data_IF_727391873903
#
_entry.id   IF_727391873903
#
_cell.length_a   1.000
_cell.length_b   1.000
_cell.length_c   1.000
_cell.angle_alpha   90.00
_cell.angle_beta   90.00
_cell.angle_gamma   90.00
#
_symmetry.space_group_name_H-M   'P 1'
#
loop_
_entity.id
_entity.type
_entity.pdbx_description
1 polymer ?
#
# COMPACT_ATOMS: atom_id res chain seq x y z
N UNK A 1 -5.41 -11.14 8.72
CA UNK A 1 -4.94 -9.50 8.41
C UNK A 1 -4.00 -9.36 9.96
N UNK A 2 -3.49 -10.62 10.70
CA UNK A 2 -3.39 -10.18 12.45
C UNK A 2 -1.96 -9.36 11.86
N UNK A 3 -1.09 -9.82 11.09
CA UNK A 3 0.46 -9.29 11.14
C UNK A 3 0.26 -7.49 10.61
N UNK A 4 -0.86 -6.89 9.88
CA UNK A 4 -1.05 -5.38 9.21
C UNK A 4 -1.37 -5.05 10.21
N UNK A 5 -2.68 -5.61 11.27
CA UNK A 5 -2.83 -5.08 12.44
C UNK A 5 -1.71 -4.40 13.36
N UNK A 6 -1.27 -5.71 13.66
CA UNK A 6 -0.25 -5.38 14.43
C UNK A 6 0.77 -4.41 14.12
N UNK A 7 1.35 -4.03 12.92
CA UNK A 7 2.13 -3.26 12.43
C UNK A 7 1.50 -2.08 12.57
N UNK A 8 0.07 -1.77 12.51
CA UNK A 8 -0.78 -0.42 12.83
C UNK A 8 -0.43 -0.24 14.03
N UNK A 9 -0.75 -1.21 14.83
CA UNK A 9 -0.94 -0.58 16.42
C UNK A 9 0.20 -0.22 16.77
N UNK A 10 1.84 -0.70 16.51
CA UNK A 10 3.34 -0.08 16.66
C UNK A 10 3.15 1.36 16.45
N UNK A 11 2.87 1.29 15.07
CA UNK A 11 3.08 2.52 14.68
C UNK A 11 1.99 3.72 15.28
N UNK A 12 1.01 3.34 15.23
CA UNK A 12 -0.05 4.53 16.77
C UNK A 12 0.46 4.22 17.77
N UNK A 13 0.88 3.40 18.24
CA UNK A 13 1.57 3.72 19.45
C UNK A 13 2.77 4.57 20.05
N UNK A 14 3.23 4.69 18.43
CA UNK A 14 4.69 5.59 18.40
C UNK A 14 4.01 6.91 17.81
N UNK A 15 2.93 6.72 17.13
CA UNK A 15 2.69 8.21 17.07
C UNK A 15 1.01 8.63 16.79
N UNK A 16 0.23 8.93 17.27
CA UNK A 16 -1.52 8.28 17.57
C UNK A 16 -2.09 8.89 16.26
N UNK A 17 -1.20 10.23 15.53
CA UNK A 17 -1.54 10.80 13.95
C UNK A 17 -0.66 9.99 13.17
N UNK A 18 -0.25 9.04 13.26
CA UNK A 18 -0.22 8.47 11.83
C UNK A 18 -0.91 8.53 10.79
N UNK A 19 -0.30 8.70 9.56
CA UNK A 19 -0.84 8.65 8.64
C UNK A 19 -0.09 7.66 7.66
N UNK A 20 -1.26 6.55 7.10
CA UNK A 20 -0.69 5.18 6.49
C UNK A 20 -1.15 4.84 5.09
N UNK A 21 0.07 4.37 4.00
CA UNK A 21 -0.59 4.02 3.02
C UNK A 21 -0.24 2.92 2.60
N UNK A 22 -1.26 1.64 2.59
CA UNK A 22 -1.12 0.36 2.45
C UNK A 22 -1.36 0.15 0.84
N UNK A 23 0.27 -0.79 0.29
CA UNK A 23 0.20 -0.81 -0.78
C UNK A 23 -0.82 -2.36 -1.37
N UNK A 24 -1.60 -2.51 -2.56
CA UNK A 24 -2.27 -3.85 -3.02
C UNK A 24 -0.56 -4.15 -3.29
N UNK A 25 -0.34 -5.41 -3.44
CA UNK A 25 0.92 -5.96 -3.36
C UNK A 25 0.79 -6.36 -5.49
N UNK A 26 2.13 -5.95 -6.30
CA UNK A 26 1.84 -6.57 -7.08
C UNK A 26 2.36 -8.04 -7.58
N UNK A 27 1.82 -8.41 -8.51
CA UNK A 27 1.68 -10.21 -9.06
C UNK A 27 2.71 -10.46 -9.21
N UNK A 28 2.88 -11.87 -9.05
CA UNK A 28 3.98 -12.94 -9.62
C UNK A 28 3.91 -13.24 -10.29
N UNK A 29 4.84 -13.71 -11.51
CA UNK A 29 4.76 -14.66 -12.69
C UNK A 29 4.11 -16.34 -12.45
N UNK A 30 4.67 -16.28 -10.98
CA UNK A 30 4.06 -17.45 -10.14
C UNK A 30 3.60 -17.75 -8.89
N UNK A 31 2.80 -18.83 -8.67
CA UNK A 31 2.11 -18.92 -7.12
C UNK A 31 1.46 -17.47 -7.08
N UNK A 32 0.77 -16.78 -7.88
CA UNK A 32 0.00 -15.39 -7.35
C UNK A 32 -1.44 -15.51 -6.77
N UNK A 33 -1.78 -17.17 -6.41
CA UNK A 33 -3.22 -17.26 -5.69
C UNK A 33 -3.00 -16.14 -4.14
N UNK A 34 -1.73 -16.64 -3.30
CA UNK A 34 -1.52 -15.59 -2.45
C UNK A 34 -1.40 -14.23 -2.47
N UNK A 35 -0.68 -13.59 -3.38
CA UNK A 35 -1.06 -12.50 -3.70
C UNK A 35 -2.43 -11.69 -3.75
N UNK A 36 -3.08 -12.41 -4.74
CA UNK A 36 -4.70 -11.85 -4.96
C UNK A 36 -5.81 -12.54 -3.70
N UNK A 37 -5.30 -13.34 -2.59
CA UNK A 37 -6.04 -13.42 -1.78
C UNK A 37 -5.44 -12.16 -0.53
N UNK A 38 -4.51 -11.85 -0.32
CA UNK A 38 -3.97 -10.53 0.33
C UNK A 38 -4.37 -9.15 0.23
N UNK A 39 -4.55 -8.83 -1.66
CA UNK A 39 -4.99 -7.86 -2.47
C UNK A 39 -6.75 -7.63 -1.89
N UNK A 40 -7.20 -8.81 -2.09
CA UNK A 40 -8.83 -9.19 -1.56
C UNK A 40 -9.28 -8.17 0.04
N UNK A 41 -8.08 -8.77 0.74
CA UNK A 41 -8.29 -8.70 2.27
C UNK A 41 -8.30 -7.45 2.60
N UNK A 42 -7.26 -6.66 1.66
CA UNK A 42 -6.82 -5.24 2.32
C UNK A 42 -7.98 -4.28 2.13
N UNK A 43 -8.76 -3.96 1.62
CA UNK A 43 -9.76 -2.94 1.27
C UNK A 43 -10.85 -3.08 2.46
N UNK A 44 -11.12 -4.38 2.67
CA UNK A 44 -12.21 -4.54 4.06
C UNK A 44 -11.44 -4.07 5.78
N UNK A 45 -10.30 -4.40 5.49
CA UNK A 45 -9.07 -4.66 6.58
C UNK A 45 -8.92 -3.01 7.08
N UNK A 46 -8.23 -2.37 6.06
CA UNK A 46 -8.18 -0.93 5.41
C UNK A 46 -9.30 -0.10 6.17
N UNK A 47 -10.24 -0.21 5.80
CA UNK A 47 -11.82 0.30 5.87
C UNK A 47 -11.86 0.57 7.39
N UNK A 48 -11.48 -1.11 7.94
CA UNK A 48 -12.08 -1.21 9.32
C UNK A 48 -11.12 -0.64 10.32
N UNK A 49 -9.67 -0.23 9.74
CA UNK A 49 -8.96 0.25 10.74
C UNK A 49 -8.89 1.62 10.84
N UNK A 50 -9.34 2.46 9.92
CA UNK A 50 -9.71 3.57 9.09
C UNK A 50 -9.70 4.30 10.04
N UNK A 51 -9.46 5.87 10.46
CA UNK A 51 -9.91 6.91 11.02
C UNK A 51 -9.97 8.61 10.59
N UNK A 52 -9.96 9.17 10.90
CA UNK A 52 -9.73 10.73 10.73
C UNK A 52 -8.45 11.01 11.33
N UNK A 53 -7.61 10.96 12.61
CA UNK A 53 -6.76 11.09 12.88
C UNK A 53 -5.70 10.08 12.71
N UNK A 54 -6.04 9.13 12.04
CA UNK A 54 -5.11 7.79 12.06
C UNK A 54 -5.31 7.61 10.28
N UNK A 55 -5.42 8.15 9.38
CA UNK A 55 -5.70 7.50 8.12
C UNK A 55 -5.12 6.30 7.28
N UNK A 56 -5.62 5.39 7.01
CA UNK A 56 -5.32 4.32 6.45
C UNK A 56 -5.88 4.67 4.86
N UNK A 57 -5.47 4.50 3.72
CA UNK A 57 -5.00 4.68 2.08
C UNK A 57 -4.52 3.31 1.73
N UNK A 58 -4.98 3.07 0.46
CA UNK A 58 -4.92 1.62 -0.70
C UNK A 58 -4.15 2.66 -1.65
N UNK A 59 -2.43 2.44 -1.62
CA UNK A 59 -2.05 2.47 -2.86
C UNK A 59 -2.29 1.45 -3.99
N UNK A 60 -3.07 1.36 -5.13
CA UNK A 60 -3.85 0.00 -6.23
C UNK A 60 -2.05 -0.28 -6.90
N UNK A 61 -1.25 -0.65 -6.73
CA UNK A 61 -0.23 -0.92 -7.11
C UNK A 61 -0.05 -2.41 -7.90
N UNK A 62 -1.52 -2.83 -7.92
CA UNK A 62 -1.76 -4.12 -8.56
C UNK A 62 -2.66 -4.02 -9.84
N UNK A 63 -3.69 -3.32 -10.26
CA UNK A 63 -3.98 -3.40 -10.95
C UNK A 63 -3.85 -2.40 -12.52
N UNK A 64 -3.84 -3.92 -13.13
CA UNK A 64 -3.12 -3.41 -14.51
C UNK A 64 -1.29 -3.42 -14.23
N UNK A 65 -0.79 -3.74 -13.46
CA UNK A 65 0.48 -4.15 -13.43
C UNK A 65 0.77 -5.44 -14.17
N UNK A 66 2.38 -5.34 -15.76
CA UNK A 66 2.00 -6.80 -16.37
C UNK A 66 2.88 -7.62 -15.56
N UNK A 67 3.15 -8.78 -15.88
CA UNK A 67 4.19 -9.48 -15.53
C UNK A 67 5.66 -9.89 -16.28
N UNK A 68 4.94 -9.24 -17.54
CA UNK A 68 6.35 -8.78 -18.21
C UNK A 68 6.75 -7.38 -17.60
N UNK A 69 6.95 -6.81 -16.58
CA UNK A 69 7.60 -5.40 -15.84
C UNK A 69 7.50 -6.21 -14.72
N UNK A 70 8.61 -7.10 -14.40
CA UNK A 70 8.88 -8.75 -13.67
C UNK A 70 10.33 -8.54 -13.85
N UNK A 71 11.62 -8.31 -13.23
CA UNK A 71 13.04 -8.90 -13.83
C UNK A 71 13.11 -9.83 -14.10
N UNK A 72 12.46 -10.75 -12.57
CA UNK A 72 12.67 -12.60 -12.43
C UNK A 72 11.48 -12.88 -11.71
N UNK A 73 10.43 -12.45 -12.43
CA UNK A 73 9.05 -12.57 -12.07
C UNK A 73 8.48 -12.57 -10.68
N UNK A 74 9.56 -11.81 -9.74
CA UNK A 74 8.99 -11.74 -8.48
C UNK A 74 9.26 -9.98 -8.26
N UNK A 75 9.69 -9.27 -8.90
CA UNK A 75 10.73 -7.99 -8.24
C UNK A 75 10.15 -7.06 -9.60
N UNK A 76 9.88 -5.58 -9.62
CA UNK A 76 9.83 -4.80 -10.27
C UNK A 76 10.64 -4.56 -11.64
N UNK A 77 11.09 -4.23 -12.79
CA UNK A 77 11.92 -3.75 -13.62
C UNK A 77 11.81 -2.33 -13.78
N UNK A 78 12.82 -1.65 -14.36
CA UNK A 78 12.63 0.57 -14.32
C UNK A 78 11.06 0.32 -14.73
N UNK A 79 10.02 -0.03 -15.53
CA UNK A 79 8.65 0.19 -16.03
C UNK A 79 7.81 -0.07 -15.20
N UNK A 80 8.05 -1.54 -14.24
CA UNK A 80 7.29 -1.54 -12.87
C UNK A 80 7.66 -0.79 -12.19
N UNK A 81 8.55 -0.30 -11.60
CA UNK A 81 8.63 0.94 -10.72
C UNK A 81 7.79 1.86 -10.93
N UNK A 82 8.06 2.57 -12.37
CA UNK A 82 7.47 3.74 -12.89
C UNK A 82 5.75 3.38 -12.55
N UNK A 83 5.14 2.29 -12.49
CA UNK A 83 3.65 1.96 -12.06
C UNK A 83 3.66 2.29 -10.73
N UNK A 84 4.46 1.71 -9.79
CA UNK A 84 4.73 1.55 -8.52
C UNK A 84 4.70 3.18 -8.14
N UNK A 85 5.42 4.00 -8.95
CA UNK A 85 5.92 5.41 -8.48
C UNK A 85 4.19 6.06 -8.68
N UNK A 86 3.66 5.58 -9.67
CA UNK A 86 2.91 6.56 -10.28
C UNK A 86 1.26 6.28 -9.44
N UNK A 87 1.00 5.15 -8.64
CA UNK A 87 0.45 5.06 -7.69
C UNK A 87 0.26 5.30 -6.14
N UNK A 88 1.88 5.51 -5.80
CA UNK A 88 2.43 5.57 -4.16
C UNK A 88 2.32 7.45 -4.47
N UNK A 89 3.23 8.17 -5.55
CA UNK A 89 3.41 9.44 -5.21
C UNK A 89 2.39 10.03 -4.84
N UNK A 90 1.09 10.27 -5.97
CA UNK A 90 0.32 11.35 -5.21
C UNK A 90 -0.22 11.07 -3.64
N UNK A 91 -0.50 9.94 -3.55
CA UNK A 91 -0.48 9.54 -2.00
C UNK A 91 0.22 10.40 -1.01
N UNK A 92 1.66 9.64 -1.39
CA UNK A 92 2.55 10.51 -0.43
C UNK A 92 2.67 11.64 -0.46
N UNK A 93 3.01 12.23 -1.66
CA UNK A 93 2.80 14.13 -1.68
C UNK A 93 1.83 14.77 -0.56
N UNK A 94 0.20 14.27 -1.12
CA UNK A 94 -0.69 14.81 -0.27
C UNK A 94 -0.84 14.67 1.36
N UNK A 95 -0.41 13.90 1.74
CA UNK A 95 0.08 13.24 2.95
C UNK A 95 1.84 14.19 3.73
N UNK A 96 2.34 14.27 3.02
CA UNK A 96 3.27 15.13 3.29
C UNK A 96 3.10 16.71 3.08
N UNK A 97 2.63 16.93 2.16
CA UNK A 97 1.92 18.76 2.29
C UNK A 97 0.82 19.08 3.35
N UNK A 98 -0.14 18.08 3.85
CA UNK A 98 -1.06 18.44 4.84
C UNK A 98 0.09 18.53 6.30
N UNK A 99 0.83 17.32 6.15
CA UNK A 99 1.66 17.69 7.32
C UNK A 99 2.94 18.71 7.77
N UNK A 100 3.21 19.27 6.56
CA UNK A 100 4.14 20.50 6.39
C UNK A 100 2.96 21.75 6.68
N UNK A 101 1.83 22.01 6.15
CA UNK A 101 0.41 22.51 6.23
C UNK A 101 -0.05 22.90 7.83
N UNK A 102 0.53 22.06 8.46
CA UNK A 102 -0.21 21.93 10.16
C UNK A 102 -1.57 20.68 10.18
N UNK A 103 -1.79 20.05 9.09
CA UNK A 103 -3.24 19.40 8.87
C UNK A 103 -3.12 17.73 8.68
#
# INVERSE_FOLDING_TARGET
MAAYTKMVQIMRKANPKMKIIVDLVIPLSFSNSGIQAINSAIPAWAKGLNSTDSPIVIADCTTGFPTSDLRDGVHPNIAGDRIIQSRITPLLLNYVNQSLAGV
#
